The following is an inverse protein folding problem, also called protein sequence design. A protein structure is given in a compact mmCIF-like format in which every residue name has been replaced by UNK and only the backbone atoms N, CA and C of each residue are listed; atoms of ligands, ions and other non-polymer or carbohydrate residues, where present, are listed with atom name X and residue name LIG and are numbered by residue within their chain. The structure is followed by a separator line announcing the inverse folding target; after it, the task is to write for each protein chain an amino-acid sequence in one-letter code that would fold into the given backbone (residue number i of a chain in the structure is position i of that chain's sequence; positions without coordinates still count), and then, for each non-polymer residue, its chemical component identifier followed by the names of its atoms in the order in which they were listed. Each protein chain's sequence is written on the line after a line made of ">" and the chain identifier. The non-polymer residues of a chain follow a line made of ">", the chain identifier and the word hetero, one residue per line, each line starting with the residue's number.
data_IF_546960159705
#
_entry.id   IF_546960159705
#
_cell.length_a   1.000
_cell.length_b   1.000
_cell.length_c   1.000
_cell.angle_alpha   90.00
_cell.angle_beta   90.00
_cell.angle_gamma   90.00
#
_symmetry.space_group_name_H-M   'P 1'
#
loop_
_entity.id
_entity.type
_entity.pdbx_description
1 polymer ?
#
# COMPACT_ATOMS: atom_id res chain seq x y z
N UNK A 1 -49.98 11.64 43.31
CA UNK A 1 -48.94 10.51 42.74
C UNK A 1 -48.19 11.22 41.23
N UNK A 2 -46.73 11.25 42.27
CA UNK A 2 -46.06 12.01 41.56
C UNK A 2 -44.72 10.71 41.15
N UNK A 3 -44.97 10.27 39.98
CA UNK A 3 -44.07 9.19 39.75
C UNK A 3 -42.87 9.82 38.80
N UNK A 4 -42.05 9.81 40.18
CA UNK A 4 -39.97 10.10 39.93
C UNK A 4 -39.33 9.87 38.57
N UNK A 5 -39.53 10.54 37.75
CA UNK A 5 -38.20 10.58 36.72
C UNK A 5 -36.73 10.09 36.92
N UNK A 6 -36.61 9.64 38.06
CA UNK A 6 -35.24 9.09 38.40
C UNK A 6 -34.51 8.00 37.89
N UNK A 7 -35.71 7.11 37.61
CA UNK A 7 -35.71 5.75 37.24
C UNK A 7 -35.52 5.06 35.99
N UNK A 8 -35.16 6.51 34.98
CA UNK A 8 -35.17 6.11 33.72
C UNK A 8 -33.71 6.44 33.40
N UNK A 9 -33.00 7.62 33.95
CA UNK A 9 -31.76 7.76 33.63
C UNK A 9 -30.71 6.78 34.03
N UNK A 10 -30.66 5.78 35.00
CA UNK A 10 -30.39 4.63 35.27
C UNK A 10 -30.06 3.65 33.93
N UNK A 11 -31.23 3.27 32.89
CA UNK A 11 -31.29 2.26 32.31
C UNK A 11 -30.24 2.68 30.64
N UNK A 12 -30.61 4.32 30.41
CA UNK A 12 -29.64 4.49 29.23
C UNK A 12 -28.29 4.94 29.60
N UNK A 13 -27.53 5.06 30.40
CA UNK A 13 -25.99 4.78 30.71
C UNK A 13 -25.21 3.89 30.97
N UNK A 14 -26.01 2.43 30.56
CA UNK A 14 -25.65 1.32 30.20
C UNK A 14 -25.97 0.59 29.25
N UNK A 15 -26.66 1.29 28.44
CA UNK A 15 -26.23 0.64 26.66
C UNK A 15 -25.00 1.78 25.46
N UNK A 16 -24.65 2.53 26.13
CA UNK A 16 -23.37 3.40 25.34
C UNK A 16 -22.39 3.06 25.84
N UNK A 17 -21.67 1.76 26.07
CA UNK A 17 -20.54 1.42 26.65
C UNK A 17 -19.92 -0.44 25.82
N UNK A 18 -21.07 -0.42 25.07
CA UNK A 18 -21.26 -2.07 24.95
C UNK A 18 -20.86 -2.74 23.20
N UNK A 19 -19.51 -1.58 23.11
CA UNK A 19 -18.77 -1.80 21.65
C UNK A 19 -17.15 -1.87 21.73
N UNK A 20 -16.84 -1.35 22.79
CA UNK A 20 -15.67 -1.11 22.59
C UNK A 20 -14.95 -2.33 23.30
N UNK A 21 -15.34 -3.76 23.29
CA UNK A 21 -14.45 -4.66 23.23
C UNK A 21 -14.55 -5.24 21.33
N UNK A 22 -14.23 -5.05 20.53
CA UNK A 22 -13.52 -5.69 19.70
C UNK A 22 -11.95 -4.99 19.39
N UNK A 23 -11.52 -5.47 20.94
CA UNK A 23 -9.96 -5.96 20.78
C UNK A 23 -9.36 -7.02 19.74
N UNK A 24 -9.84 -6.72 18.67
CA UNK A 24 -9.12 -7.73 17.52
C UNK A 24 -7.44 -7.08 17.41
N UNK A 25 -6.75 -8.40 17.21
CA UNK A 25 -5.41 -8.06 17.84
C UNK A 25 -5.24 -7.13 16.46
N UNK A 26 -4.25 -6.27 17.06
CA UNK A 26 -4.64 -4.98 15.68
C UNK A 26 -2.98 -5.77 14.74
N UNK A 27 -3.21 -5.69 13.21
CA UNK A 27 -2.40 -6.40 12.55
C UNK A 27 -0.88 -5.00 12.49
N UNK A 28 0.35 -6.15 12.72
CA UNK A 28 1.39 -4.91 12.81
C UNK A 28 1.58 -4.94 11.71
N UNK A 29 2.29 -3.30 11.62
CA UNK A 29 2.67 -2.75 10.65
C UNK A 29 3.67 -2.95 9.64
N UNK A 30 4.14 -3.35 8.78
CA UNK A 30 5.26 -3.65 8.01
C UNK A 30 4.54 -4.57 6.51
N UNK A 31 5.79 -5.16 6.35
CA UNK A 31 5.63 -6.34 5.38
C UNK A 31 5.71 -7.86 5.45
N UNK A 32 4.41 -8.18 4.86
CA UNK A 32 4.58 -9.81 5.20
C UNK A 32 4.90 -11.02 3.80
N UNK A 33 5.74 -11.66 4.37
CA UNK A 33 5.46 -12.26 2.66
C UNK A 33 4.82 -13.59 2.46
N UNK A 34 4.32 -13.69 1.11
CA UNK A 34 3.28 -14.42 0.71
C UNK A 34 3.90 -15.32 -0.64
N UNK A 35 2.60 -16.59 -0.72
CA UNK A 35 2.99 -17.04 -1.98
C UNK A 35 1.58 -17.29 -2.64
N UNK A 36 1.62 -17.25 -4.16
CA UNK A 36 0.58 -17.38 -4.68
C UNK A 36 0.78 -18.58 -5.39
N UNK A 37 -0.52 -19.49 -5.66
CA UNK A 37 0.31 -20.76 -7.04
C UNK A 37 -0.02 -19.90 -8.09
N UNK A 38 -0.19 -18.68 -8.64
CA UNK A 38 0.23 -18.12 -9.39
C UNK A 38 1.63 -18.19 -10.09
N UNK A 39 2.68 -17.87 -9.32
CA UNK A 39 4.11 -17.44 -9.44
C UNK A 39 4.47 -18.60 -9.61
N UNK A 40 5.62 -19.07 -10.68
CA UNK A 40 6.34 -20.65 -10.76
C UNK A 40 7.76 -19.13 -10.59
N UNK A 41 9.28 -20.35 -9.93
CA UNK A 41 10.19 -19.56 -10.23
C UNK A 41 10.67 -18.97 -8.68
N UNK A 42 11.32 -18.01 -8.65
CA UNK A 42 11.93 -17.19 -7.15
C UNK A 42 10.65 -16.14 -7.23
N UNK A 43 9.93 -16.05 -8.05
CA UNK A 43 8.93 -14.94 -7.35
C UNK A 43 8.31 -15.08 -6.21
N UNK A 44 7.81 -13.82 -5.59
CA UNK A 44 6.85 -14.20 -4.19
C UNK A 44 5.93 -12.95 -4.48
N UNK A 45 4.91 -13.12 -2.76
CA UNK A 45 4.06 -11.55 -2.52
C UNK A 45 4.52 -11.36 -1.58
N UNK A 46 4.63 -9.55 -1.57
CA UNK A 46 4.63 -8.76 -0.44
C UNK A 46 3.44 -8.02 0.32
N UNK A 47 2.96 -8.31 0.97
CA UNK A 47 1.68 -7.31 1.44
C UNK A 47 1.98 -6.32 2.42
N UNK A 48 2.15 -5.08 2.11
CA UNK A 48 2.39 -3.90 3.00
C UNK A 48 1.68 -3.77 3.54
N UNK A 49 1.88 -3.10 4.82
CA UNK A 49 0.50 -3.13 5.68
C UNK A 49 1.13 -1.50 6.57
N UNK A 50 0.22 -0.89 6.47
CA UNK A 50 -0.05 0.54 7.19
C UNK A 50 -1.46 1.09 7.93
N UNK A 51 -1.11 1.27 9.12
CA UNK A 51 -2.57 1.48 9.92
C UNK A 51 -3.67 2.74 9.38
N UNK A 52 -4.27 2.63 9.34
CA UNK A 52 -5.37 3.79 9.59
C UNK A 52 -5.43 4.76 10.28
N UNK A 53 -4.45 6.03 10.78
CA UNK A 53 -4.79 6.37 11.99
C UNK A 53 -5.81 7.18 12.44
N UNK A 54 -6.83 7.56 11.91
CA UNK A 54 -8.26 8.08 11.51
C UNK A 54 -9.21 6.62 12.15
N UNK A 55 -9.22 5.74 11.81
CA UNK A 55 -9.77 4.24 11.55
C UNK A 55 -9.06 3.15 12.09
N UNK A 56 -8.92 3.25 13.81
CA UNK A 56 -8.20 2.40 14.51
C UNK A 56 -8.48 0.53 14.13
N UNK A 57 -9.60 0.03 12.97
CA UNK A 57 -9.69 -1.24 12.55
C UNK A 57 -9.77 -1.31 11.29
N UNK A 58 -9.16 -0.38 10.25
CA UNK A 58 -8.77 -0.44 9.13
C UNK A 58 -7.52 -0.14 8.77
N UNK A 59 -6.95 -0.68 7.97
CA UNK A 59 -5.76 -0.22 7.22
C UNK A 59 -5.31 -0.40 6.00
N UNK A 60 -4.15 1.09 5.13
CA UNK A 60 -3.87 0.56 4.07
C UNK A 60 -2.84 -0.36 3.77
N UNK A 61 -2.88 -1.32 2.31
CA UNK A 61 -2.25 -2.26 2.23
C UNK A 61 -1.93 -2.15 0.60
N UNK A 62 -0.76 -2.62 0.53
CA UNK A 62 -0.43 -2.70 -0.86
C UNK A 62 0.15 -4.45 -0.85
N UNK A 63 -0.50 -4.83 -2.19
CA UNK A 63 0.23 -6.44 -2.53
C UNK A 63 1.08 -6.27 -3.57
N UNK A 64 2.37 -6.38 -3.80
CA UNK A 64 3.07 -6.57 -4.53
C UNK A 64 3.94 -7.58 -4.86
N UNK A 65 4.04 -8.00 -5.90
CA UNK A 65 5.04 -8.94 -5.81
C UNK A 65 6.33 -8.80 -6.84
N UNK A 66 7.22 -9.55 -6.04
CA UNK A 66 9.00 -9.10 -6.70
C UNK A 66 9.68 -10.39 -6.52
N UNK A 67 11.00 -10.54 -7.18
CA UNK A 67 11.70 -11.64 -6.99
C UNK A 67 12.41 -11.54 -5.40
N UNK A 68 13.14 -13.04 -5.26
CA UNK A 68 14.08 -12.61 -4.22
C UNK A 68 15.67 -12.38 -4.77
N UNK A 69 16.00 -11.97 -3.99
CA UNK A 69 17.75 -12.04 -4.30
C UNK A 69 18.53 -13.80 -4.30
N UNK A 70 19.07 -14.19 -4.96
CA UNK A 70 19.40 -15.40 -4.93
C UNK A 70 20.21 -15.71 -3.75
N UNK A 71 20.09 -15.87 -2.80
CA UNK A 71 20.57 -16.09 -1.41
C UNK A 71 21.21 -15.28 -0.68
N UNK A 72 21.13 -14.51 0.66
CA UNK A 72 21.60 -13.71 1.67
C UNK A 72 21.16 -14.40 2.88
N UNK A 73 22.42 -15.49 3.30
CA UNK A 73 21.95 -15.99 5.08
C UNK A 73 21.93 -14.86 5.52
N UNK A 74 20.17 -14.83 6.50
CA UNK A 74 19.68 -14.26 7.55
C UNK A 74 18.22 -14.47 8.01
N UNK A 75 18.12 -14.31 8.88
CA UNK A 75 16.51 -14.78 9.32
C UNK A 75 15.46 -13.80 9.06
N UNK A 76 15.74 -13.26 8.46
CA UNK A 76 14.58 -11.77 8.72
C UNK A 76 14.88 -10.47 7.71
N UNK A 77 15.13 -10.86 6.80
CA UNK A 77 15.34 -9.87 5.38
C UNK A 77 13.83 -9.93 4.08
N UNK A 78 13.51 -8.95 3.49
CA UNK A 78 13.17 -8.99 2.18
C UNK A 78 14.06 -8.70 1.46
N UNK A 79 14.59 -9.83 1.17
CA UNK A 79 15.53 -9.74 -0.15
C UNK A 79 15.14 -9.42 -1.29
N UNK A 80 14.57 -8.41 -1.46
CA UNK A 80 13.98 -7.44 -2.71
C UNK A 80 14.74 -7.76 -3.81
N UNK A 81 15.30 -8.40 -5.26
CA UNK A 81 16.20 -7.84 -5.97
C UNK A 81 15.76 -7.24 -7.06
N UNK A 82 14.33 -7.37 -7.78
CA UNK A 82 13.56 -6.31 -8.16
C UNK A 82 12.13 -6.11 -7.62
N UNK A 83 10.90 -5.47 -8.16
CA UNK A 83 10.02 -5.88 -8.29
C UNK A 83 9.80 -6.14 -9.62
N UNK A 84 8.40 -6.55 -9.66
CA UNK A 84 7.83 -7.21 -10.29
C UNK A 84 6.14 -6.75 -10.84
N UNK A 85 5.89 -6.07 -11.81
CA UNK A 85 4.94 -5.10 -12.48
C UNK A 85 3.61 -5.90 -11.94
N UNK A 86 3.15 -6.05 -10.27
CA UNK A 86 1.87 -5.95 -10.19
C UNK A 86 1.35 -5.89 -8.54
N UNK A 87 1.64 -4.82 -8.43
CA UNK A 87 1.10 -3.75 -7.82
C UNK A 87 -0.51 -3.46 -7.63
N UNK A 88 -1.19 -3.92 -6.30
CA UNK A 88 -2.65 -3.36 -5.77
C UNK A 88 -2.30 -2.67 -4.81
N UNK A 89 -3.47 -1.84 -4.65
CA UNK A 89 -3.64 -0.75 -3.49
C UNK A 89 -5.24 -0.96 -2.98
N UNK A 90 -4.89 -1.43 -1.35
CA UNK A 90 -6.49 -1.65 -1.39
C UNK A 90 -6.99 -0.88 0.52
N UNK A 91 -7.73 -0.48 0.86
CA UNK A 91 -7.91 -0.67 2.65
C UNK A 91 -8.44 -1.66 2.76
N UNK A 92 -7.86 -2.01 3.76
CA UNK A 92 -8.47 -3.53 4.69
C UNK A 92 -9.48 -2.94 5.97
N UNK A 93 -10.58 -3.44 5.98
CA UNK A 93 -11.18 -3.29 6.65
C UNK A 93 -12.42 -4.53 7.63
N UNK A 94 -12.24 -4.63 8.55
CA UNK A 94 -12.55 -5.12 9.13
C UNK A 94 -14.24 -5.85 9.32
N UNK A 95 -14.41 -7.06 8.44
CA UNK A 95 -15.06 -8.08 8.09
C UNK A 95 -15.72 -9.15 8.62
N UNK A 96 -15.10 -9.45 10.28
CA UNK A 96 -16.17 -10.76 11.01
C UNK A 96 -14.31 -10.76 12.03
N UNK A 97 -14.61 -11.21 13.11
CA UNK A 97 -13.41 -12.19 14.23
C UNK A 97 -12.09 -12.04 13.08
N UNK A 98 -12.47 -12.96 12.37
CA UNK A 98 -10.54 -13.03 12.07
C UNK A 98 -11.08 -12.81 10.13
N UNK A 99 -11.73 -11.87 9.89
CA UNK A 99 -11.65 -11.57 8.88
C UNK A 99 -11.64 -10.12 8.52
N UNK A 100 -10.57 -9.73 6.84
CA UNK A 100 -10.30 -8.42 6.51
C UNK A 100 -11.16 -8.11 4.90
N UNK A 101 -12.15 -7.76 4.94
CA UNK A 101 -12.50 -7.46 3.70
C UNK A 101 -11.53 -5.41 3.12
N UNK A 102 -10.88 -6.50 1.52
CA UNK A 102 -9.38 -5.67 1.27
C UNK A 102 -10.74 -4.49 0.06
N UNK A 103 -10.82 -3.65 -0.07
CA UNK A 103 -11.53 -2.89 -1.08
C UNK A 103 -10.59 -1.69 -1.92
N UNK A 104 -10.56 -2.09 -2.74
CA UNK A 104 -9.43 -1.37 -3.85
C UNK A 104 -9.37 0.00 -3.71
N UNK A 105 -8.11 0.70 -3.98
CA UNK A 105 -8.43 2.40 -3.93
C UNK A 105 -8.13 3.10 -5.48
N UNK A 106 -8.32 4.25 -5.69
CA UNK A 106 -7.90 4.73 -6.61
C UNK A 106 -7.84 6.65 -6.58
N UNK A 107 -7.45 6.80 -7.03
CA UNK A 107 -7.34 8.27 -7.22
C UNK A 107 -8.33 9.01 -7.98
N UNK A 108 -9.96 9.89 -6.95
CA UNK A 108 -11.00 10.43 -7.47
C UNK A 108 -10.52 12.04 -8.18
N UNK A 109 -11.27 12.28 -9.04
CA UNK A 109 -11.31 13.48 -9.49
C UNK A 109 -10.83 14.74 -9.11
N UNK A 110 -11.08 14.79 -7.86
CA UNK A 110 -10.45 15.41 -6.72
C UNK A 110 -9.14 15.63 -6.52
N UNK A 111 -8.71 14.56 -6.24
CA UNK A 111 -7.37 14.23 -6.16
C UNK A 111 -7.03 13.26 -4.59
N UNK A 112 -8.57 13.25 -4.54
CA UNK A 112 -8.58 12.44 -2.86
C UNK A 112 -8.56 10.45 -3.47
N UNK A 113 -7.59 10.26 -1.86
CA UNK A 113 -7.78 8.37 -2.59
C UNK A 113 -9.53 7.94 -1.65
N UNK A 114 -9.91 6.70 -2.57
CA UNK A 114 -11.35 6.90 -2.06
C UNK A 114 -11.75 5.54 -2.51
N UNK A 115 -12.36 4.76 -1.76
CA UNK A 115 -12.42 2.85 -2.79
C UNK A 115 -13.24 3.20 -4.11
N UNK A 116 -12.54 1.89 -4.64
CA UNK A 116 -13.09 1.94 -6.59
C UNK A 116 -14.43 0.96 -6.16
N UNK A 117 -15.29 1.50 -6.06
CA UNK A 117 -16.63 1.22 -6.61
C UNK A 117 -17.15 -0.01 -7.87
N UNK A 118 -15.86 0.22 -8.99
CA UNK A 118 -16.24 -1.05 -9.76
C UNK A 118 -15.81 -2.56 -9.33
N UNK A 119 -15.32 -2.71 -8.56
CA UNK A 119 -15.14 -3.89 -7.65
C UNK A 119 -16.65 -4.93 -7.04
N UNK A 120 -16.86 -5.73 -7.96
CA UNK A 120 -18.23 -6.62 -7.88
C UNK A 120 -17.90 -7.01 -6.37
N UNK A 121 -16.39 -7.74 -6.12
CA UNK A 121 -16.56 -8.17 -4.84
C UNK A 121 -14.86 -7.84 -3.88
N UNK A 122 -14.72 -7.61 -2.97
CA UNK A 122 -13.58 -7.17 -2.60
C UNK A 122 -12.96 -8.27 -2.24
N UNK A 123 -11.52 -8.46 -1.98
CA UNK A 123 -10.69 -9.32 -1.82
C UNK A 123 -11.06 -9.35 0.17
N UNK A 124 -11.06 -10.77 0.24
CA UNK A 124 -10.87 -11.15 1.34
C UNK A 124 -10.09 -12.05 2.23
N UNK A 125 -9.23 -10.97 2.92
CA UNK A 125 -8.52 -11.40 4.08
C UNK A 125 -8.76 -12.71 5.25
N UNK A 126 -8.41 -13.62 5.01
CA UNK A 126 -8.80 -14.46 6.19
C UNK A 126 -7.83 -15.02 7.40
N UNK A 127 -7.84 -14.09 8.57
CA UNK A 127 -6.36 -14.57 9.23
C UNK A 127 -6.08 -15.81 9.83
N UNK A 128 -5.52 -16.67 10.13
CA UNK A 128 -5.75 -17.72 10.96
C UNK A 128 -5.37 -17.56 12.35
N UNK A 129 -5.28 -16.75 12.92
CA UNK A 129 -4.94 -16.53 14.01
C UNK A 129 -4.88 -15.27 14.53
N UNK A 130 -5.51 -14.42 15.54
CA UNK A 130 -5.53 -13.17 15.42
C UNK A 130 -4.28 -12.08 15.59
N UNK A 131 -4.61 -10.74 15.08
CA UNK A 131 -3.32 -10.16 15.13
C UNK A 131 -1.83 -10.33 14.48
N UNK A 132 -1.95 -11.57 13.35
CA UNK A 132 -1.03 -11.50 12.95
C UNK A 132 -1.46 -12.42 11.42
N UNK A 133 -0.54 -12.37 10.24
CA UNK A 133 -0.70 -13.03 9.01
C UNK A 133 -0.42 -13.85 8.88
N UNK A 134 0.59 -14.82 10.19
CA UNK A 134 1.01 -16.30 10.24
C UNK A 134 -0.07 -17.17 9.38
N UNK A 135 0.04 -17.55 8.67
CA UNK A 135 -0.84 -18.46 7.73
C UNK A 135 -2.34 -18.04 7.52
N UNK A 136 -1.86 -16.47 7.39
CA UNK A 136 -3.47 -15.52 6.60
C UNK A 136 -3.76 -15.88 4.97
N UNK A 137 -5.10 -16.20 5.06
CA UNK A 137 -5.00 -16.55 3.61
C UNK A 137 -5.92 -15.25 2.83
N UNK A 138 -5.37 -14.43 1.35
CA UNK A 138 -6.09 -13.45 1.20
C UNK A 138 -6.52 -14.59 -0.56
N UNK A 139 -7.93 -14.13 -0.25
CA UNK A 139 -8.89 -14.74 -1.95
C UNK A 139 -9.02 -13.07 -2.37
N UNK A 140 -8.44 -13.15 -3.68
CA UNK A 140 -8.38 -12.16 -4.66
C UNK A 140 -9.89 -12.12 -5.68
N UNK A 141 -10.40 -11.43 -6.12
CA UNK A 141 -11.16 -11.46 -7.09
C UNK A 141 -10.79 -10.22 -8.51
N UNK A 142 -11.53 -9.99 -9.38
CA UNK A 142 -11.25 -9.91 -10.82
C UNK A 142 -12.34 -8.64 -10.56
N UNK A 143 -11.56 -7.18 -11.17
CA UNK A 143 -12.35 -6.21 -11.12
C UNK A 143 -13.75 -5.72 -11.52
N UNK A 144 -14.66 -6.98 -12.09
CA UNK A 144 -15.96 -6.65 -12.51
C UNK A 144 -16.15 -8.03 -12.31
N UNK A 145 -16.40 -8.75 -11.71
CA UNK A 145 -16.47 -10.39 -11.92
C UNK A 145 -16.45 -10.67 -10.30
N UNK A 146 -17.33 -11.58 -9.56
CA UNK A 146 -17.38 -12.62 -8.94
C UNK A 146 -16.32 -13.34 -8.92
N UNK A 147 -15.81 -13.58 -9.75
CA UNK A 147 -14.54 -14.96 -9.72
C UNK A 147 -13.31 -14.47 -9.16
N UNK A 148 -12.81 -15.92 -8.68
CA UNK A 148 -11.75 -15.57 -7.65
C UNK A 148 -10.73 -15.39 -9.33
N UNK A 149 -9.59 -14.65 -8.64
CA UNK A 149 -8.62 -14.21 -9.59
C UNK A 149 -7.49 -15.17 -8.78
N UNK A 150 -7.18 -14.95 -7.46
CA UNK A 150 -5.70 -15.96 -7.24
C UNK A 150 -6.13 -16.17 -6.11
N UNK A 151 -5.18 -16.94 -5.10
CA UNK A 151 -5.60 -17.08 -3.37
C UNK A 151 -3.91 -16.42 -3.24
N UNK A 152 -3.92 -16.54 -2.55
CA UNK A 152 -2.23 -15.82 -1.63
C UNK A 152 -2.10 -16.35 -0.17
N UNK A 153 -1.24 -16.84 0.33
CA UNK A 153 -1.00 -17.85 1.34
C UNK A 153 0.24 -16.88 2.29
N UNK A 154 -0.15 -15.84 3.11
CA UNK A 154 0.70 -15.33 3.84
C UNK A 154 1.84 -16.18 5.13
N UNK A 155 2.94 -15.91 5.19
CA UNK A 155 3.46 -16.48 6.46
C UNK A 155 4.92 -15.32 6.69
N UNK A 156 4.75 -14.80 7.99
CA UNK A 156 5.88 -14.33 9.10
C UNK A 156 5.49 -13.10 8.21
N UNK A 157 5.98 -12.01 9.06
CA UNK A 157 6.75 -10.36 8.96
C UNK A 157 8.13 -10.50 8.28
N UNK A 158 8.57 -9.95 7.43
CA UNK A 158 10.00 -10.12 6.94
C UNK A 158 10.25 -8.98 6.73
N UNK A 159 9.63 -8.06 7.22
CA UNK A 159 10.55 -6.41 7.17
C UNK A 159 9.72 -5.22 7.65
N UNK A 160 9.94 -4.22 7.60
CA UNK A 160 9.38 -3.10 7.67
C UNK A 160 9.85 -1.90 6.49
N UNK A 161 9.28 -2.08 5.25
CA UNK A 161 9.37 -1.27 4.37
C UNK A 161 8.51 -0.08 3.81
N UNK A 162 8.09 0.79 4.73
CA UNK A 162 7.02 1.69 4.57
C UNK A 162 8.12 2.60 5.39
N UNK A 163 8.00 3.79 4.45
CA UNK A 163 9.06 4.83 4.39
C UNK A 163 7.74 5.96 4.40
N UNK A 164 7.99 7.43 4.78
CA UNK A 164 7.53 8.62 4.91
C UNK A 164 7.97 9.40 3.77
N UNK A 165 7.28 10.87 3.59
CA UNK A 165 7.98 11.22 2.53
C UNK A 165 9.56 11.46 2.44
N UNK A 166 9.49 10.87 1.32
CA UNK A 166 11.43 11.44 1.17
C UNK A 166 12.13 12.02 0.25
N UNK A 167 12.20 13.25 0.60
CA UNK A 167 12.76 14.18 -0.17
C UNK A 167 14.08 13.95 -0.78
N UNK A 168 14.62 14.06 -2.57
CA UNK A 168 15.79 13.51 -2.77
C UNK A 168 16.14 13.53 -4.13
N UNK A 169 17.11 12.94 -4.94
CA UNK A 169 17.05 13.26 -6.08
C UNK A 169 16.38 11.18 -7.12
N UNK A 170 15.97 11.39 -7.76
CA UNK A 170 15.46 10.19 -8.27
C UNK A 170 15.82 10.19 -9.16
N UNK A 171 16.01 8.59 -9.45
CA UNK A 171 16.00 7.63 -11.15
C UNK A 171 14.90 6.91 -11.13
N UNK A 172 13.75 7.57 -11.96
CA UNK A 172 12.81 6.73 -12.69
C UNK A 172 12.63 6.03 -13.83
N UNK A 173 12.87 4.52 -13.62
CA UNK A 173 12.96 3.34 -14.26
C UNK A 173 12.18 3.52 -15.71
N UNK A 174 13.06 3.00 -16.52
CA UNK A 174 12.09 2.71 -17.64
C UNK A 174 11.64 1.64 -18.12
N UNK A 175 12.10 0.66 -17.20
CA UNK A 175 11.59 -0.68 -17.40
C UNK A 175 10.25 -0.88 -16.22
N UNK A 176 9.41 -1.79 -16.76
CA UNK A 176 8.37 -1.64 -15.72
C UNK A 176 8.67 -2.79 -14.92
N UNK A 177 10.03 -3.65 -14.50
CA UNK A 177 10.05 -4.09 -13.54
C UNK A 177 11.10 -3.74 -12.48
N UNK A 178 11.45 -2.86 -12.76
CA UNK A 178 11.98 -1.77 -11.38
C UNK A 178 13.51 -2.35 -11.70
N UNK A 179 14.16 -3.28 -12.40
CA UNK A 179 15.28 -3.76 -12.53
C UNK A 179 16.81 -3.28 -12.66
N UNK A 180 16.39 -1.71 -13.13
CA UNK A 180 17.59 -0.55 -13.32
C UNK A 180 18.17 0.04 -12.65
N UNK A 181 18.29 -0.05 -11.61
CA UNK A 181 18.29 0.82 -10.06
C UNK A 181 20.19 0.88 -10.12
N UNK A 182 21.11 0.52 -11.12
CA UNK A 182 22.71 1.02 -10.73
C UNK A 182 22.68 1.82 -12.12
N UNK A 183 21.77 2.23 -12.71
CA UNK A 183 21.57 3.51 -13.32
C UNK A 183 22.05 4.96 -12.53
N UNK A 184 22.83 5.82 -13.55
CA UNK A 184 22.60 7.12 -12.75
C UNK A 184 21.99 8.65 -13.12
N UNK A 185 21.50 8.54 -13.63
CA UNK A 185 20.88 9.46 -14.19
C UNK A 185 19.71 10.33 -13.44
N UNK A 186 19.69 11.16 -12.95
CA UNK A 186 18.85 11.81 -11.98
C UNK A 186 17.89 12.40 -13.25
N UNK A 187 16.39 12.29 -12.91
CA UNK A 187 15.36 12.50 -13.99
C UNK A 187 13.96 13.01 -13.66
N UNK A 188 14.08 12.98 -12.16
CA UNK A 188 13.16 13.33 -10.91
C UNK A 188 13.50 13.80 -9.27
N UNK A 189 12.96 15.00 -9.07
CA UNK A 189 13.54 15.61 -7.76
C UNK A 189 12.22 15.76 -6.61
N UNK A 190 12.67 15.41 -5.73
CA UNK A 190 11.36 15.47 -4.92
C UNK A 190 12.20 16.39 -3.85
N UNK A 191 11.11 17.48 -3.59
CA UNK A 191 11.76 18.73 -3.15
C UNK A 191 11.63 18.40 -1.87
N UNK A 192 11.53 19.54 -0.68
CA UNK A 192 11.24 19.07 0.79
C UNK A 192 9.96 19.95 1.26
N UNK A 193 9.41 20.83 -0.09
CA UNK A 193 8.06 21.62 0.30
C UNK A 193 7.15 20.82 -0.50
N UNK A 194 7.45 19.36 -0.47
CA UNK A 194 6.54 18.35 -1.34
C UNK A 194 6.31 18.37 -2.60
N UNK A 195 7.03 18.84 -3.63
CA UNK A 195 7.16 18.84 -4.66
C UNK A 195 8.15 18.22 -5.76
N UNK A 196 6.99 17.68 -6.26
CA UNK A 196 7.89 16.78 -7.25
C UNK A 196 8.10 16.69 -8.97
N UNK A 197 9.07 16.77 -9.15
CA UNK A 197 9.80 18.10 -10.37
C UNK A 197 10.04 16.97 -11.11
N UNK A 198 9.20 16.18 -12.49
CA UNK A 198 9.86 15.01 -13.23
C UNK A 198 10.40 16.22 -14.53
N UNK A 199 11.53 15.32 -15.22
CA UNK A 199 12.17 15.88 -16.66
C UNK A 199 12.47 14.30 -17.19
N UNK A 200 11.66 13.82 -17.38
CA UNK A 200 11.85 12.29 -18.22
C UNK A 200 11.38 12.53 -19.32
N UNK A 201 11.32 11.80 -20.55
CA UNK A 201 10.95 12.03 -21.42
C UNK A 201 9.74 12.21 -22.07
N UNK A 202 8.74 10.90 -21.09
CA UNK A 202 7.35 11.18 -21.39
C UNK A 202 6.94 11.65 -20.26
N UNK A 203 7.45 12.34 -19.15
CA UNK A 203 6.74 12.97 -17.93
C UNK A 203 7.70 14.81 -17.77
N UNK A 204 6.97 15.36 -17.80
CA UNK A 204 7.82 16.68 -17.82
C UNK A 204 7.17 17.73 -16.99
N UNK A 205 7.23 18.27 -15.77
CA UNK A 205 6.39 19.35 -15.10
C UNK A 205 6.59 18.96 -13.35
N UNK A 206 6.08 20.02 -12.79
CA UNK A 206 6.00 19.93 -11.21
C UNK A 206 4.78 19.92 -10.91
N UNK A 207 4.55 18.97 -9.44
CA UNK A 207 3.42 18.43 -8.99
C UNK A 207 3.74 18.94 -7.36
N UNK A 208 2.61 19.47 -7.03
CA UNK A 208 2.58 19.31 -5.19
C UNK A 208 2.07 17.77 -5.18
N UNK A 209 2.43 17.41 -4.19
CA UNK A 209 2.65 16.02 -3.17
C UNK A 209 1.97 16.00 -1.93
N UNK A 210 0.93 15.54 -1.93
CA UNK A 210 -0.11 15.46 -1.19
C UNK A 210 -0.32 13.84 -0.46
N UNK A 211 -0.07 13.59 0.71
CA UNK A 211 -0.37 12.57 1.89
C UNK A 211 -1.71 13.06 1.93
N UNK A 212 -2.71 11.24 1.43
CA UNK A 212 -4.12 11.58 1.32
C UNK A 212 -4.43 10.33 2.43
N UNK A 213 -3.48 9.57 2.46
CA UNK A 213 -3.67 8.54 3.44
C UNK A 213 -2.40 8.32 4.69
N UNK A 214 -2.37 7.15 5.26
CA UNK A 214 -1.14 7.25 6.01
C UNK A 214 0.26 6.37 4.82
N UNK A 215 1.21 6.92 5.02
CA UNK A 215 2.45 6.72 3.96
C UNK A 215 1.48 6.80 2.25
N UNK A 216 0.40 7.37 1.73
CA UNK A 216 0.00 7.12 0.39
C UNK A 216 -0.39 8.58 -0.28
N UNK A 217 0.37 8.81 -1.32
CA UNK A 217 0.49 9.70 -1.98
C UNK A 217 -0.50 10.49 -2.69
N UNK A 218 -0.97 11.44 -3.14
CA UNK A 218 -1.27 11.76 -4.42
C UNK A 218 -0.58 13.29 -5.17
N UNK A 219 -0.87 13.16 -6.46
CA UNK A 219 -0.18 14.37 -7.32
C UNK A 219 -0.63 15.08 -7.44
N UNK A 220 -0.81 16.44 -7.82
CA UNK A 220 -1.69 17.44 -8.09
C UNK A 220 -0.75 18.63 -9.52
N UNK A 221 -1.06 18.72 -10.35
CA UNK A 221 0.10 19.47 -12.01
C UNK A 221 -0.17 20.99 -10.79
N UNK A 222 1.12 21.54 -11.02
CA UNK A 222 1.54 22.75 -10.37
C UNK A 222 0.94 23.96 -11.43
N UNK A 223 1.17 23.55 -12.53
CA UNK A 223 0.83 24.86 -13.75
C UNK A 223 0.26 23.61 -15.23
N UNK A 224 -0.91 24.35 -15.96
CA UNK A 224 -1.38 23.71 -16.57
C UNK A 224 -0.15 23.10 -17.94
N UNK A 225 1.11 23.63 -17.93
CA UNK A 225 2.20 23.19 -18.69
C UNK A 225 3.14 21.96 -18.43
N UNK A 226 1.67 20.91 -18.10
CA UNK A 226 2.39 19.57 -17.81
C UNK A 226 2.41 18.58 -18.88
N UNK A 227 3.75 17.68 -19.01
CA UNK A 227 3.57 16.52 -20.23
C UNK A 227 3.66 15.32 -19.55
N UNK A 228 2.48 14.69 -20.31
CA UNK A 228 2.32 13.41 -19.80
C UNK A 228 1.60 13.17 -18.39
N UNK A 229 0.99 13.99 -17.76
CA UNK A 229 0.31 14.17 -16.27
C UNK A 229 -0.37 13.62 -16.20
N UNK A 230 -1.03 12.49 -17.02
CA UNK A 230 -2.16 10.91 -16.85
C UNK A 230 -1.01 10.27 -16.14
N UNK A 231 -0.08 9.59 -16.34
CA UNK A 231 0.97 9.16 -15.99
C UNK A 231 1.49 8.96 -14.53
N UNK A 232 0.58 9.98 -13.69
CA UNK A 232 1.11 10.67 -12.60
C UNK A 232 -0.08 10.84 -11.44
N UNK A 233 -1.33 12.06 -12.21
CA UNK A 233 -1.90 12.42 -11.31
C UNK A 233 -3.16 11.06 -10.77
N UNK A 234 -3.33 10.25 -11.49
CA UNK A 234 -3.89 9.18 -11.50
C UNK A 234 -3.19 8.25 -11.05
N UNK A 235 -2.42 8.18 -10.12
CA UNK A 235 -1.74 7.10 -9.55
C UNK A 235 -1.42 7.46 -8.06
N UNK A 236 -1.22 6.62 -7.39
CA UNK A 236 -1.17 6.51 -5.96
C UNK A 236 0.45 6.46 -5.72
N UNK A 237 0.47 7.22 -4.67
CA UNK A 237 2.71 7.29 -4.53
C UNK A 237 2.32 6.60 -3.54
N UNK A 238 3.72 5.59 -3.04
CA UNK A 238 4.45 5.29 -1.65
C UNK A 238 5.49 4.88 -1.72
N UNK A 239 6.12 5.39 -0.32
CA UNK A 239 7.74 5.45 -0.23
C UNK A 239 7.70 4.39 0.46
N UNK A 240 8.75 3.36 -0.42
CA UNK A 240 8.93 1.81 0.31
C UNK A 240 10.97 1.45 0.47
N UNK A 241 11.14 1.20 1.60
CA UNK A 241 12.52 0.40 1.35
C UNK A 241 12.73 -1.02 0.74
N UNK A 242 13.36 -0.98 -0.36
CA UNK A 242 13.88 -2.74 -0.99
C UNK A 242 14.24 -3.28 -0.14
N UNK A 243 15.40 -3.02 0.11
CA UNK A 243 16.29 -4.14 1.21
C UNK A 243 16.09 -4.21 2.24
N UNK A 244 15.59 -2.75 2.93
CA UNK A 244 15.41 -2.46 4.69
C UNK A 244 17.30 -3.13 4.92
N UNK A 245 18.20 -2.20 4.73
CA UNK A 245 19.50 -2.70 4.95
C UNK A 245 20.13 -1.27 5.26
N UNK A 246 19.16 -0.11 6.06
CA UNK A 246 19.42 0.65 6.80
C UNK A 246 20.26 -0.08 8.07
N UNK A 247 21.18 0.78 8.55
CA UNK A 247 21.43 2.00 8.44
C UNK A 247 22.69 2.02 6.86
N UNK A 248 23.18 0.74 6.38
CA UNK A 248 24.17 0.41 5.79
C UNK A 248 24.24 0.84 4.49
N UNK A 249 22.62 1.02 4.24
CA UNK A 249 22.64 1.83 2.52
C UNK A 249 21.27 2.16 2.76
N UNK A 250 20.92 3.29 2.20
CA UNK A 250 19.28 3.66 2.17
C UNK A 250 19.11 3.26 -0.03
N UNK A 251 17.72 2.52 -0.12
CA UNK A 251 17.24 2.14 -0.78
C UNK A 251 15.86 2.95 -1.25
N UNK A 252 15.59 4.29 -0.59
CA UNK A 252 14.32 4.36 -0.45
C UNK A 252 13.52 4.89 -2.05
N UNK A 253 12.43 4.48 -2.37
CA UNK A 253 11.94 4.18 -3.72
C UNK A 253 10.24 5.12 -3.84
N UNK A 254 9.86 5.66 -4.53
CA UNK A 254 8.82 6.03 -4.99
C UNK A 254 8.27 4.96 -5.88
N UNK A 255 7.23 4.39 -5.41
CA UNK A 255 6.02 3.51 -6.10
C UNK A 255 4.85 4.35 -6.53
N UNK A 256 4.82 4.43 -8.27
CA UNK A 256 3.62 4.87 -8.55
C UNK A 256 2.35 4.20 -9.06
N UNK A 257 1.70 3.80 -8.48
CA UNK A 257 1.01 2.95 -8.65
C UNK A 257 -0.30 3.13 -9.17
N UNK A 258 -0.39 2.49 -10.57
CA UNK A 258 -1.63 3.01 -11.37
C UNK A 258 -3.18 1.68 -10.41
N UNK A 259 -3.90 2.24 -9.99
CA UNK A 259 -5.27 1.77 -9.68
C UNK A 259 -6.03 0.78 -10.53
N UNK A 260 -5.81 1.54 -12.13
CA UNK A 260 -6.94 0.57 -12.76
C UNK A 260 -5.93 -0.71 -13.78
N UNK A 261 -4.76 -0.53 -13.99
CA UNK A 261 -3.76 -0.98 -14.01
C UNK A 261 -2.65 -1.81 -13.54
N UNK A 262 -2.56 -2.89 -12.55
CA UNK A 262 -1.68 -3.45 -11.73
C UNK A 262 -0.06 -3.83 -12.16
N UNK A 263 -0.21 -4.01 -13.54
CA UNK A 263 1.01 -4.35 -14.04
C UNK A 263 2.04 -2.66 -14.72
N UNK A 264 1.08 -1.54 -14.02
CA UNK A 264 1.77 -0.13 -15.17
C UNK A 264 1.97 0.71 -13.53
N UNK A 265 2.93 0.05 -13.14
CA UNK A 265 3.91 0.38 -12.02
C UNK A 265 4.82 1.49 -12.46
N UNK A 266 5.25 2.70 -11.99
CA UNK A 266 6.23 3.82 -11.81
C UNK A 266 7.24 3.35 -11.11
N UNK A 267 8.35 3.41 -11.10
CA UNK A 267 9.37 2.93 -10.48
C UNK A 267 10.74 3.75 -9.98
N UNK A 268 10.56 4.75 -8.87
CA UNK A 268 11.63 6.01 -8.63
C UNK A 268 12.62 5.12 -7.46
N UNK A 269 13.73 5.42 -7.99
CA UNK A 269 14.99 5.11 -6.70
C UNK A 269 15.40 6.63 -6.50
N UNK A 270 15.73 6.24 -5.49
CA UNK A 270 16.55 7.32 -4.70
C UNK A 270 18.25 7.23 -4.99
N UNK A 271 18.96 8.18 -5.37
CA UNK A 271 20.19 8.72 -5.70
C UNK A 271 20.97 9.19 -4.61
N UNK A 272 22.19 8.38 -4.38
CA UNK A 272 23.07 9.22 -3.34
C UNK A 272 24.17 9.61 -3.34
#
# INVERSE_FOLDING_TARGET
>A
MKTSARSLALALAASLLASAAHAGGLLPEGSFGGSSPLLKGPDVMALLVKKDRVNPTAYYVILAEYTRLPYIPGPERLEIARWVPRLYVYRAEQNGKLSLALKPLRVSAAGEIVADEGYATPGILTLAKKGTLDGAVLTRYEKKSPTIAETVTFQGKVSSTWEDYVPGDYFGSKDSTGGDYTRKDVNTRLSKDKVADFFQKDIVGKFDVAEKAPGLYTFKPKSAAVTGGDKVVTRIGAFVDIVNWKPFMTTDELLLINPDDAKDVGFYYERH
#
